data_IF_900301146170
#
_entry.id   IF_900301146170
#
_cell.length_a   1.000
_cell.length_b   1.000
_cell.length_c   1.000
_cell.angle_alpha   90.00
_cell.angle_beta   90.00
_cell.angle_gamma   90.00
#
_symmetry.space_group_name_H-M   'P 1'
#
loop_
_entity.id
_entity.type
_entity.pdbx_description
1 polymer ?
#
# COMPACT_ATOMS: atom_id res chain seq x y z
N UNK A 1 11.73 13.93 -7.49
CA UNK A 1 13.21 14.22 -7.71
C UNK A 1 13.67 15.20 -7.51
N UNK A 2 13.71 16.35 -7.39
CA UNK A 2 14.57 17.21 -6.34
C UNK A 2 14.57 16.85 -5.17
N UNK A 3 13.55 16.18 -4.42
CA UNK A 3 13.82 15.57 -3.21
C UNK A 3 14.59 14.18 -3.20
N UNK A 4 14.22 13.55 -3.95
CA UNK A 4 15.42 12.36 -4.25
C UNK A 4 17.06 12.60 -4.25
N UNK A 5 17.14 13.25 -4.82
CA UNK A 5 18.24 14.46 -5.15
C UNK A 5 18.98 14.55 -3.81
N UNK A 6 17.97 15.24 -3.24
CA UNK A 6 18.49 16.04 -1.95
C UNK A 6 18.72 14.90 -0.93
N UNK A 7 17.76 14.28 -0.67
CA UNK A 7 17.55 13.14 0.62
C UNK A 7 18.75 11.66 0.44
N UNK A 8 18.86 11.93 -0.96
CA UNK A 8 20.56 10.42 -1.36
C UNK A 8 21.60 11.29 -1.05
N UNK A 9 21.62 12.22 -1.39
CA UNK A 9 22.64 13.21 -0.90
C UNK A 9 23.28 13.58 0.02
N UNK A 10 22.23 14.00 1.07
CA UNK A 10 22.37 14.16 2.60
C UNK A 10 22.89 13.07 3.31
N UNK A 11 22.04 11.76 2.47
CA UNK A 11 22.73 10.44 2.95
C UNK A 11 24.02 10.00 2.65
N UNK A 12 24.46 10.84 2.28
CA UNK A 12 25.95 10.49 1.86
C UNK A 12 26.23 10.07 0.58
N UNK A 13 25.43 9.34 -0.34
CA UNK A 13 25.60 8.82 -1.24
C UNK A 13 26.36 9.51 -2.54
N UNK A 14 27.18 9.10 -3.22
CA UNK A 14 27.65 10.08 -4.45
C UNK A 14 26.69 10.08 -5.31
N UNK A 15 26.21 11.13 -6.08
CA UNK A 15 25.61 11.03 -7.12
C UNK A 15 25.98 11.70 -8.12
N UNK A 16 26.06 11.76 -9.65
CA UNK A 16 25.72 12.73 -10.94
C UNK A 16 25.55 13.14 -11.51
N UNK A 17 25.63 14.29 -12.29
CA UNK A 17 24.10 14.91 -12.89
C UNK A 17 24.41 13.77 -14.21
N UNK A 18 22.97 13.88 -14.49
CA UNK A 18 22.32 12.77 -15.59
C UNK A 18 21.17 13.44 -16.44
N UNK A 19 21.01 12.86 -17.65
CA UNK A 19 19.64 12.96 -18.31
C UNK A 19 19.34 11.75 -18.03
N UNK A 20 17.58 11.84 -17.90
CA UNK A 20 16.94 10.76 -17.43
C UNK A 20 15.44 11.05 -18.22
N UNK A 21 15.06 9.93 -18.74
CA UNK A 21 13.76 9.54 -19.21
C UNK A 21 13.09 8.68 -18.62
N UNK A 22 11.82 8.83 -18.69
CA UNK A 22 10.46 8.55 -17.36
C UNK A 22 9.72 7.93 -18.29
N UNK A 23 9.68 6.48 -18.37
CA UNK A 23 8.42 5.89 -18.64
C UNK A 23 7.67 4.60 -18.09
N UNK A 24 5.91 4.55 -17.77
CA UNK A 24 5.41 4.00 -17.12
C UNK A 24 4.08 3.65 -17.57
N UNK A 25 3.94 2.79 -16.36
CA UNK A 25 1.97 2.03 -17.46
C UNK A 25 0.89 2.15 -16.01
N UNK A 26 2.09 2.60 -14.67
CA UNK A 26 1.07 2.74 -13.45
C UNK A 26 -0.03 3.70 -13.74
N UNK A 27 -0.98 3.26 -13.17
CA UNK A 27 -2.43 4.88 -13.64
C UNK A 27 -1.91 5.79 -12.65
N UNK A 28 -1.97 7.35 -12.73
CA UNK A 28 -1.60 8.54 -11.93
C UNK A 28 -2.59 8.76 -11.72
N UNK A 29 -2.49 9.03 -9.83
CA UNK A 29 -3.01 9.05 -9.22
C UNK A 29 -4.20 8.57 -8.76
N UNK A 30 -4.48 6.93 -9.08
CA UNK A 30 -5.34 5.79 -9.52
C UNK A 30 -5.62 5.26 -7.60
N UNK A 31 -4.26 5.76 -7.20
CA UNK A 31 -4.04 5.05 -5.51
C UNK A 31 -3.49 3.56 -5.90
N UNK A 32 -2.57 3.39 -6.74
CA UNK A 32 -2.06 2.74 -7.01
C UNK A 32 -0.21 2.59 -6.74
N UNK A 33 0.12 4.07 -6.17
CA UNK A 33 1.48 4.37 -5.63
C UNK A 33 2.36 4.59 -6.58
N UNK A 34 1.80 5.23 -7.73
CA UNK A 34 2.46 6.16 -8.61
C UNK A 34 3.94 6.42 -8.44
N UNK A 35 3.64 7.31 -7.35
CA UNK A 35 4.68 8.25 -6.68
C UNK A 35 5.88 7.14 -6.12
N UNK A 36 5.55 6.38 -5.36
CA UNK A 36 6.42 5.39 -4.61
C UNK A 36 7.20 4.84 -5.96
N UNK A 37 6.49 4.47 -7.01
CA UNK A 37 7.42 3.51 -8.11
C UNK A 37 8.05 4.48 -8.19
N UNK A 38 7.96 5.60 -8.79
CA UNK A 38 8.71 6.72 -9.55
C UNK A 38 10.15 7.32 -8.59
N UNK A 39 9.77 7.36 -7.24
CA UNK A 39 10.61 7.61 -6.29
C UNK A 39 11.77 6.53 -5.84
N UNK A 40 11.42 4.98 -5.94
CA UNK A 40 12.16 3.75 -5.71
C UNK A 40 12.64 3.67 -7.13
N UNK A 41 11.96 3.89 -8.18
CA UNK A 41 12.97 3.56 -9.69
C UNK A 41 14.24 4.84 -9.50
N UNK A 42 13.73 6.23 -9.55
CA UNK A 42 14.91 7.11 -9.53
C UNK A 42 16.06 7.05 -8.50
N UNK A 43 15.79 7.05 -7.41
CA UNK A 43 16.92 6.50 -6.35
C UNK A 43 17.49 5.20 -6.72
N UNK A 44 16.93 3.76 -7.12
CA UNK A 44 18.40 3.28 -7.85
C UNK A 44 18.99 3.35 -9.29
N UNK A 45 18.30 4.13 -9.86
CA UNK A 45 19.23 4.85 -10.87
C UNK A 45 20.15 5.86 -10.63
N UNK A 46 19.88 6.66 -9.94
CA UNK A 46 20.25 7.76 -9.30
C UNK A 46 21.63 6.83 -8.06
N UNK A 47 21.58 6.15 -7.66
CA UNK A 47 22.64 5.26 -6.86
C UNK A 47 23.81 4.17 -7.65
N UNK A 48 22.74 4.34 -8.97
CA UNK A 48 23.74 3.64 -9.78
C UNK A 48 24.73 3.97 -10.58
N UNK A 49 23.91 5.18 -11.09
CA UNK A 49 24.81 6.64 -12.09
C UNK A 49 26.12 7.08 -11.25
N UNK A 50 25.76 7.27 -9.80
CA UNK A 50 27.04 8.08 -8.77
C UNK A 50 27.79 7.22 -8.15
N UNK A 51 27.81 5.76 -8.67
CA UNK A 51 28.34 4.49 -8.19
C UNK A 51 30.17 4.58 -9.06
N UNK A 52 31.03 4.24 -8.11
CA UNK A 52 32.24 3.66 -8.61
C UNK A 52 31.94 2.50 -9.49
N UNK A 53 32.82 2.43 -10.61
CA UNK A 53 32.34 0.66 -11.53
C UNK A 53 32.89 -0.35 -10.44
N UNK A 54 32.31 -1.33 -10.64
CA UNK A 54 32.53 -2.67 -9.97
C UNK A 54 32.08 -3.01 -8.48
N UNK A 55 31.51 -1.94 -7.84
CA UNK A 55 31.04 -1.98 -6.83
C UNK A 55 29.38 -2.32 -6.63
N UNK A 56 28.97 -3.04 -7.42
CA UNK A 56 27.57 -3.85 -7.64
C UNK A 56 26.65 -3.25 -8.03
N UNK A 57 25.54 -3.72 -7.82
CA UNK A 57 23.84 -3.28 -8.11
C UNK A 57 24.19 -2.34 -6.62
N UNK A 58 23.07 -0.96 -6.95
CA UNK A 58 22.07 -0.05 -6.33
C UNK A 58 21.58 -1.30 -4.61
N UNK A 59 20.87 -2.71 -4.96
CA UNK A 59 20.64 -3.21 -3.88
C UNK A 59 21.60 -4.22 -3.47
N UNK A 60 22.74 -4.66 -3.96
CA UNK A 60 23.62 -5.01 -3.47
C UNK A 60 24.68 -3.61 -1.67
N UNK A 61 24.78 -2.57 -2.49
CA UNK A 61 25.26 -1.61 -1.77
C UNK A 61 24.32 -1.13 -1.03
N UNK A 62 23.02 -1.26 -0.60
CA UNK A 62 21.67 -0.43 -0.15
C UNK A 62 20.65 -1.49 0.84
N UNK A 63 20.76 -1.37 1.71
CA UNK A 63 19.44 -2.40 2.54
C UNK A 63 17.97 -2.23 1.82
N UNK A 64 17.26 -2.98 1.10
CA UNK A 64 15.99 -2.18 0.46
C UNK A 64 14.92 -1.40 1.50
N UNK A 65 14.81 -2.21 2.93
CA UNK A 65 14.73 -1.37 3.80
C UNK A 65 15.19 0.23 4.41
N UNK A 66 15.95 0.38 4.06
CA UNK A 66 16.94 1.42 4.27
C UNK A 66 16.35 2.86 3.16
N UNK A 67 16.34 2.14 1.94
CA UNK A 67 16.28 2.73 0.73
C UNK A 67 14.81 3.23 0.89
N UNK A 68 13.73 2.02 0.89
CA UNK A 68 12.21 2.38 1.19
C UNK A 68 12.49 3.71 1.94
N UNK A 69 13.05 3.69 3.11
CA UNK A 69 12.74 5.07 3.99
C UNK A 69 13.23 6.43 3.56
N UNK A 70 14.20 6.28 2.70
CA UNK A 70 14.81 7.37 2.04
C UNK A 70 13.94 7.62 0.83
N UNK A 71 13.20 6.93 0.63
CA UNK A 71 12.12 7.33 -0.50
C UNK A 71 11.10 7.82 0.73
N UNK A 72 10.51 7.81 1.39
CA UNK A 72 9.54 8.02 2.77
C UNK A 72 9.48 9.24 2.73
N UNK A 73 11.00 10.05 3.00
CA UNK A 73 11.50 11.02 3.53
C UNK A 73 11.00 12.25 2.64
N UNK A 74 11.29 11.65 1.12
CA UNK A 74 11.12 12.77 0.11
C UNK A 74 9.69 12.95 0.05
N UNK A 75 8.61 11.67 0.06
CA UNK A 75 7.09 12.16 0.17
C UNK A 75 6.82 12.53 1.25
N UNK A 76 7.66 12.90 2.65
CA UNK A 76 7.11 13.87 3.81
C UNK A 76 8.08 14.91 3.67
N UNK A 77 9.01 15.01 3.21
CA UNK A 77 9.69 16.52 3.72
C UNK A 77 9.84 17.62 2.38
N UNK A 78 9.49 16.92 1.33
CA UNK A 78 9.29 17.41 0.32
C UNK A 78 8.09 17.80 -0.48
N UNK A 79 7.18 16.61 -0.57
CA UNK A 79 5.70 16.76 -1.06
C UNK A 79 5.20 17.14 -0.28
N UNK A 80 4.99 16.81 1.25
CA UNK A 80 4.50 17.70 2.55
C UNK A 80 3.35 16.63 2.95
N UNK A 81 3.75 14.70 2.13
CA UNK A 81 2.39 13.44 2.00
C UNK A 81 3.28 12.82 3.62
N UNK A 82 2.58 12.70 4.83
CA UNK A 82 2.80 11.72 5.72
C UNK A 82 2.50 10.84 5.77
N UNK A 83 2.73 9.81 4.51
CA UNK A 83 2.66 8.42 4.06
C UNK A 83 3.21 7.71 5.00
N UNK A 84 2.86 6.45 5.03
CA UNK A 84 3.60 5.30 6.17
C UNK A 84 4.96 4.68 4.67
N UNK A 85 5.35 3.37 5.45
CA UNK A 85 6.31 2.90 4.02
C UNK A 85 5.81 1.88 3.01
N UNK A 86 4.62 1.55 3.14
CA UNK A 86 3.62 0.31 2.41
C UNK A 86 4.18 0.12 0.80
N UNK A 87 4.07 1.58 0.20
CA UNK A 87 4.51 1.17 -1.22
C UNK A 87 5.70 1.28 -1.35
N UNK A 88 6.77 2.05 -0.73
CA UNK A 88 7.53 1.44 -0.86
C UNK A 88 8.64 0.54 -0.29
N UNK A 89 7.90 -0.11 0.21
CA UNK A 89 8.66 -1.20 0.93
C UNK A 89 7.63 -2.50 -0.28
N UNK A 90 6.45 -2.14 -0.53
CA UNK A 90 5.98 -2.98 -1.81
C UNK A 90 6.63 -3.21 -2.99
N UNK A 91 6.78 -1.71 -3.64
CA UNK A 91 7.75 -1.83 -4.97
C UNK A 91 9.43 -2.45 -4.62
N UNK A 92 9.80 -1.99 -3.78
CA UNK A 92 11.43 -2.88 -3.91
C UNK A 92 10.88 -4.27 -3.32
N UNK A 93 10.07 -5.03 -2.42
CA UNK A 93 10.36 -6.35 -1.66
C UNK A 93 9.17 -7.25 -2.86
N UNK A 94 8.47 -6.50 -4.23
CA UNK A 94 7.95 -7.40 -4.63
C UNK A 94 8.35 -8.54 -5.09
N UNK A 95 7.35 -9.88 -4.86
CA UNK A 95 8.12 -11.24 -6.25
C UNK A 95 7.12 -11.41 -6.68
N UNK A 96 7.12 -12.58 -8.02
CA UNK A 96 6.50 -12.90 -9.15
C UNK A 96 5.56 -13.80 -8.59
N UNK A 97 5.33 -14.57 -7.42
CA UNK A 97 4.33 -15.57 -7.39
C UNK A 97 3.72 -15.28 -6.05
N UNK A 98 3.97 -14.03 -5.00
CA UNK A 98 3.59 -14.06 -3.86
C UNK A 98 3.11 -12.35 -3.58
N UNK A 99 2.10 -12.30 -2.35
CA UNK A 99 2.05 -11.16 -1.87
C UNK A 99 2.79 -11.01 -0.80
N UNK A 100 3.00 -10.01 0.35
CA UNK A 100 4.06 -9.26 0.97
C UNK A 100 2.96 -9.36 2.25
N UNK A 101 3.24 -9.96 3.29
CA UNK A 101 3.21 -9.28 4.60
C UNK A 101 4.42 -8.87 5.31
N UNK A 102 4.00 -7.41 5.36
CA UNK A 102 4.62 -6.53 6.38
C UNK A 102 4.46 -5.94 7.42
N UNK A 103 5.16 -6.11 8.81
CA UNK A 103 5.31 -6.07 10.23
C UNK A 103 5.94 -4.70 10.38
N UNK A 104 5.02 -3.88 10.42
CA UNK A 104 5.05 -2.16 10.32
C UNK A 104 5.86 -2.10 11.52
N UNK A 105 6.16 -2.66 12.66
CA UNK A 105 6.56 -2.44 13.83
C UNK A 105 8.36 -2.80 13.90
N UNK A 106 8.26 -3.93 13.27
CA UNK A 106 9.91 -4.63 12.81
C UNK A 106 10.09 -4.31 11.60
N UNK A 107 9.33 -3.95 10.65
CA UNK A 107 9.69 -3.88 9.43
C UNK A 107 9.99 -5.08 8.70
N UNK A 108 9.56 -6.22 9.30
CA UNK A 108 9.59 -7.68 8.83
C UNK A 108 9.39 -7.69 7.70
N UNK A 109 9.24 -8.03 6.41
CA UNK A 109 8.74 -8.08 5.27
C UNK A 109 8.76 -9.89 5.10
N UNK A 110 8.14 -10.46 4.58
CA UNK A 110 7.52 -12.04 4.60
C UNK A 110 6.86 -12.30 3.04
N UNK A 111 6.83 -12.88 2.05
CA UNK A 111 6.38 -13.44 0.94
C UNK A 111 5.75 -14.60 1.18
N UNK A 112 4.15 -14.11 1.15
CA UNK A 112 3.37 -14.85 1.85
C UNK A 112 2.65 -15.72 0.17
N UNK A 113 2.87 -16.64 -0.58
CA UNK A 113 2.11 -17.17 -1.47
C UNK A 113 0.78 -16.74 -2.39
N UNK A 114 0.76 -16.09 -3.66
CA UNK A 114 -0.24 -15.48 -4.06
C UNK A 114 -0.89 -16.88 -4.70
N UNK A 115 -1.53 -17.97 -5.05
CA UNK A 115 -1.68 -19.03 -5.72
C UNK A 115 -3.12 -18.84 -6.55
N UNK A 116 -3.65 -17.43 -7.28
CA UNK A 116 -4.84 -17.26 -7.48
C UNK A 116 -5.39 -18.53 -8.57
N UNK A 117 -4.47 -19.35 -9.60
CA UNK A 117 -4.81 -20.34 -10.14
C UNK A 117 -5.88 -19.60 -11.53
N UNK A 118 -6.97 -20.37 -11.28
CA UNK A 118 -7.85 -19.76 -12.51
C UNK A 118 -9.07 -18.59 -11.89
N UNK A 119 -8.38 -18.28 -10.54
CA UNK A 119 -9.05 -16.98 -10.05
C UNK A 119 -8.55 -15.44 -10.67
N UNK A 120 -9.19 -14.56 -10.27
CA UNK A 120 -9.00 -13.37 -11.12
C UNK A 120 -8.56 -12.16 -10.34
N UNK A 121 -7.97 -11.68 -9.60
CA UNK A 121 -7.54 -10.36 -8.80
C UNK A 121 -7.84 -9.28 -9.77
N UNK A 122 -8.15 -8.30 -9.18
CA UNK A 122 -8.69 -6.94 -9.99
C UNK A 122 -9.13 -5.84 -9.52
N UNK A 123 -8.25 -5.02 -10.33
CA UNK A 123 -8.60 -3.42 -9.47
C UNK A 123 -9.45 -2.61 -10.36
N UNK A 124 -10.45 -1.56 -10.46
CA UNK A 124 -11.04 -0.90 -10.91
C UNK A 124 -11.21 0.63 -9.86
N UNK A 125 -10.91 1.27 -11.12
CA UNK A 125 -10.63 3.05 -10.79
C UNK A 125 -12.41 3.56 -10.13
N UNK A 126 -12.46 4.02 -9.83
CA UNK A 126 -13.88 4.51 -9.38
C UNK A 126 -13.95 6.26 -9.76
N UNK A 127 -12.93 6.67 -10.51
CA UNK A 127 -12.64 7.78 -11.43
C UNK A 127 -13.13 9.25 -10.63
N UNK A 128 -12.73 9.07 -8.91
CA UNK A 128 -12.24 9.85 -7.82
C UNK A 128 -11.03 10.04 -8.13
N UNK A 129 -10.47 11.44 -8.08
CA UNK A 129 -9.21 11.58 -7.55
C UNK A 129 -8.83 12.06 -6.35
N UNK A 130 -7.71 11.89 -5.54
CA UNK A 130 -7.37 11.89 -4.18
C UNK A 130 -7.40 13.02 -4.29
N UNK A 131 -7.99 14.69 -4.37
CA UNK A 131 -7.88 16.15 -4.02
C UNK A 131 -8.45 15.95 -2.64
N UNK A 132 -9.52 15.29 -2.13
CA UNK A 132 -9.22 15.56 -0.86
C UNK A 132 -8.66 14.11 -0.20
N UNK A 133 -7.89 13.65 -0.75
CA UNK A 133 -7.50 12.06 0.11
C UNK A 133 -6.09 12.87 1.75
N UNK A 134 -5.54 13.74 0.97
CA UNK A 134 -4.24 14.46 1.94
C UNK A 134 -4.51 15.30 2.99
N UNK A 135 -5.76 15.97 2.78
CA UNK A 135 -6.68 16.07 4.16
C UNK A 135 -7.38 14.87 5.25
N UNK A 136 -7.82 14.42 4.65
CA UNK A 136 -8.47 13.28 5.19
C UNK A 136 -8.00 12.02 6.04
N UNK A 137 -7.02 11.81 5.04
CA UNK A 137 -5.22 10.84 5.74
C UNK A 137 -5.09 11.38 6.82
N UNK A 138 -4.39 12.59 6.91
CA UNK A 138 -3.66 13.46 8.15
C UNK A 138 -4.82 13.18 9.26
N UNK A 139 -6.06 13.44 8.99
CA UNK A 139 -7.03 13.76 9.79
C UNK A 139 -6.84 12.18 10.79
N UNK A 140 -7.27 11.59 9.92
CA UNK A 140 -7.22 10.01 10.44
C UNK A 140 -5.53 9.37 11.26
N UNK A 141 -4.64 9.97 10.96
CA UNK A 141 -3.03 9.74 11.14
C UNK A 141 -3.60 10.48 12.91
N UNK A 142 -4.14 11.58 13.09
CA UNK A 142 -4.20 12.49 14.54
C UNK A 142 -5.20 11.90 15.06
N UNK A 143 -6.04 11.54 14.92
CA UNK A 143 -7.12 10.97 15.26
C UNK A 143 -6.54 9.60 16.56
N UNK A 144 -6.16 8.74 15.51
CA UNK A 144 -5.09 7.85 15.70
C UNK A 144 -3.90 7.96 16.54
N UNK A 145 -3.31 9.12 16.06
CA UNK A 145 -2.08 9.42 17.20
C UNK A 145 -2.70 9.82 18.91
N UNK A 146 -3.88 10.47 18.49
CA UNK A 146 -5.04 10.79 19.57
C UNK A 146 -5.64 9.91 20.29
N UNK A 147 -5.70 8.50 19.87
CA UNK A 147 -6.19 7.38 21.01
C UNK A 147 -4.86 6.72 21.34
N UNK A 148 -3.88 6.78 21.03
CA UNK A 148 -2.39 6.44 21.53
C UNK A 148 -2.48 7.01 22.79
N UNK A 149 -2.56 8.26 22.59
CA UNK A 149 -2.24 9.48 23.64
C UNK A 149 -2.87 8.97 24.88
N UNK A 150 -4.60 8.72 24.75
CA UNK A 150 -5.67 8.74 25.46
C UNK A 150 -5.29 7.40 26.25
N UNK A 151 -4.79 6.17 25.85
CA UNK A 151 -4.99 4.66 26.08
C UNK A 151 -3.53 4.70 26.10
N UNK A 152 -2.52 5.41 26.84
CA UNK A 152 -0.48 5.80 27.13
C UNK A 152 -0.47 4.23 26.04
N UNK A 153 -0.83 3.89 24.89
CA UNK A 153 0.02 3.64 24.03
C UNK A 153 1.03 4.11 23.71
N UNK A 154 2.08 3.17 22.71
CA UNK A 154 2.89 3.39 21.27
C UNK A 154 2.27 4.03 19.93
N UNK A 155 1.46 2.90 19.79
CA UNK A 155 1.05 2.19 19.08
C UNK A 155 -0.49 1.52 19.45
N UNK A 156 -1.30 2.00 18.09
CA UNK A 156 -3.10 0.95 18.18
C UNK A 156 -2.62 -0.61 18.20
N UNK A 157 -1.31 -1.25 17.79
CA UNK A 157 -0.72 -2.34 17.72
C UNK A 157 -1.17 -3.08 19.25
N UNK A 158 -0.44 -2.17 20.18
CA UNK A 158 -0.38 -2.29 21.65
C UNK A 158 -1.31 -2.44 22.34
N UNK A 159 -2.68 -2.07 21.75
CA UNK A 159 -3.64 -1.86 22.23
C UNK A 159 -4.45 -3.30 22.81
N UNK A 160 -5.06 -3.06 23.93
CA UNK A 160 -6.05 -4.75 24.45
C UNK A 160 -7.46 -4.86 24.04
N UNK A 161 -8.05 -5.53 23.96
CA UNK A 161 -9.38 -6.08 23.58
C UNK A 161 -10.31 -5.01 24.04
N UNK A 162 -9.96 -4.02 24.97
CA UNK A 162 -10.76 -3.62 25.40
C UNK A 162 -10.38 -1.81 25.48
N UNK A 163 -9.92 -1.10 24.74
CA UNK A 163 -8.85 -0.30 24.57
C UNK A 163 -9.83 0.76 23.54
N UNK A 164 -10.82 0.32 22.79
CA UNK A 164 -11.34 1.04 22.16
C UNK A 164 -12.87 1.35 22.98
N UNK A 165 -13.24 0.57 24.04
CA UNK A 165 -14.33 1.14 24.93
C UNK A 165 -13.81 2.45 25.61
N UNK A 166 -13.01 2.60 25.80
CA UNK A 166 -12.21 3.58 26.81
C UNK A 166 -12.10 5.13 26.01
N UNK A 167 -12.26 5.27 24.56
CA UNK A 167 -12.26 6.08 23.53
C UNK A 167 -13.65 6.97 23.67
N UNK A 168 -13.40 8.19 23.46
CA UNK A 168 -14.86 9.08 22.65
C UNK A 168 -15.27 8.78 21.41
N UNK A 169 -16.00 9.19 20.62
CA UNK A 169 -16.27 8.97 19.30
C UNK A 169 -15.79 10.26 18.75
N UNK A 170 -14.90 10.66 17.35
CA UNK A 170 -14.82 9.32 16.80
C UNK A 170 -13.51 8.39 16.79
N UNK A 171 -12.60 8.35 17.84
CA UNK A 171 -11.74 8.06 18.20
C UNK A 171 -11.76 6.22 18.50
N UNK A 172 -13.15 5.70 18.89
CA UNK A 172 -13.82 4.51 19.40
C UNK A 172 -13.91 3.79 18.02
N UNK A 173 -13.95 4.37 16.96
CA UNK A 173 -14.48 3.45 15.38
C UNK A 173 -12.97 3.42 14.71
N UNK A 174 -12.51 4.39 15.22
CA UNK A 174 -10.81 4.28 14.60
C UNK A 174 -10.14 3.14 14.98
N UNK A 175 -10.05 2.85 16.65
CA UNK A 175 -9.28 1.89 16.97
C UNK A 175 -9.83 0.80 17.06
N UNK A 176 -11.04 0.61 16.86
CA UNK A 176 -11.83 -0.63 16.70
C UNK A 176 -11.71 -0.98 15.03
N UNK A 177 -11.30 -0.60 14.08
CA UNK A 177 -11.05 -0.71 12.44
C UNK A 177 -9.76 -0.77 12.78
N UNK A 178 -8.47 -0.30 13.06
CA UNK A 178 -7.04 -0.79 13.29
C UNK A 178 -7.00 -2.00 14.32
N UNK A 179 -7.76 -1.65 15.38
CA UNK A 179 -7.25 -3.43 15.86
C UNK A 179 -8.27 -4.76 15.33
N UNK A 180 -9.10 -4.35 14.33
CA UNK A 180 -10.09 -5.03 13.51
C UNK A 180 -8.98 -5.45 12.05
N UNK A 181 -8.35 -4.37 11.97
CA UNK A 181 -7.88 -4.77 10.50
C UNK A 181 -6.51 -5.81 10.73
N UNK A 182 -5.53 -5.36 11.80
CA UNK A 182 -4.26 -5.97 11.98
C UNK A 182 -4.72 -7.68 12.39
N UNK A 183 -6.17 -8.00 12.40
CA UNK A 183 -6.99 -8.95 12.83
C UNK A 183 -6.65 -10.06 11.64
N UNK A 184 -7.45 -8.66 11.12
CA UNK A 184 -7.86 -9.70 9.42
C UNK A 184 -6.37 -9.70 8.74
N UNK A 185 -5.67 -8.81 8.34
CA UNK A 185 -4.77 -9.09 7.52
C UNK A 185 -3.91 -10.41 8.09
N UNK A 186 -3.61 -11.08 9.85
CA UNK A 186 -3.23 -12.45 9.82
C UNK A 186 -4.40 -13.44 9.69
N UNK A 187 -5.46 -13.07 9.41
CA UNK A 187 -6.47 -13.86 9.26
C UNK A 187 -6.27 -14.51 7.04
N UNK A 188 -5.99 -13.60 6.73
CA UNK A 188 -5.39 -13.10 5.15
C UNK A 188 -4.52 -13.71 4.87
N UNK A 189 -3.15 -13.83 5.75
CA UNK A 189 -2.48 -14.61 5.99
C UNK A 189 -2.32 -15.92 5.60
N UNK A 190 -3.32 -16.56 6.90
CA UNK A 190 -3.72 -17.84 7.12
C UNK A 190 -4.26 -18.10 5.68
N UNK A 191 -5.47 -17.75 5.21
CA UNK A 191 -6.20 -18.28 4.48
C UNK A 191 -5.45 -18.67 2.69
N UNK A 192 -4.33 -17.35 2.75
CA UNK A 192 -3.70 -17.34 1.85
C UNK A 192 -2.36 -18.55 1.84
N UNK A 193 -1.54 -19.01 2.36
CA UNK A 193 -1.28 -20.43 2.91
C UNK A 193 -2.23 -21.55 2.85
N UNK A 194 -3.07 -21.28 3.12
CA UNK A 194 -3.95 -22.31 2.89
C UNK A 194 -5.14 -22.73 0.94
N UNK A 195 -4.17 -21.54 0.70
CA UNK A 195 -4.96 -21.15 -0.68
C UNK A 195 -6.64 -21.17 -0.90
N UNK A 196 -7.33 -20.52 0.15
CA UNK A 196 -8.57 -20.74 0.57
C UNK A 196 -9.14 -18.86 0.12
N UNK A 197 -9.00 -18.78 -1.68
CA UNK A 197 -9.71 -17.75 -1.54
C UNK A 197 -10.79 -17.16 -1.69
N UNK A 198 -11.68 -18.36 -1.64
CA UNK A 198 -12.89 -17.75 -0.83
C UNK A 198 -12.78 -17.04 0.44
N UNK A 199 -12.23 -16.95 1.29
CA UNK A 199 -12.21 -16.67 2.76
C UNK A 199 -11.24 -15.36 2.24
N UNK A 200 -10.68 -14.98 1.26
CA UNK A 200 -9.93 -14.09 1.28
C UNK A 200 -11.02 -12.77 0.56
N UNK A 201 -11.81 -13.34 -0.21
CA UNK A 201 -13.36 -13.05 -0.55
C UNK A 201 -14.08 -12.40 0.87
N UNK A 202 -14.46 -12.96 1.41
CA UNK A 202 -14.96 -12.83 2.89
C UNK A 202 -14.12 -11.66 3.50
N UNK A 203 -12.99 -12.03 3.81
CA UNK A 203 -12.08 -10.93 4.42
C UNK A 203 -11.85 -9.06 3.80
N UNK A 204 -11.66 -9.48 2.37
CA UNK A 204 -11.69 -8.11 1.39
C UNK A 204 -12.95 -7.86 1.82
N UNK A 205 -14.71 -8.19 2.03
CA UNK A 205 -15.65 -7.81 2.14
C UNK A 205 -15.71 -7.12 3.46
N UNK A 206 -15.52 -7.66 4.52
CA UNK A 206 -14.91 -6.97 6.38
C UNK A 206 -14.14 -6.16 6.50
N UNK A 207 -13.48 -6.23 5.31
CA UNK A 207 -12.55 -4.67 4.72
C UNK A 207 -12.88 -3.82 4.71
N UNK A 208 -13.75 -3.77 3.65
CA UNK A 208 -14.61 -2.65 3.12
C UNK A 208 -15.16 -2.24 3.94
N UNK A 209 -16.17 -3.02 4.75
CA UNK A 209 -17.03 -2.51 5.65
C UNK A 209 -16.74 -1.57 6.51
N UNK A 210 -15.56 -1.74 7.33
CA UNK A 210 -14.72 -1.47 7.87
C UNK A 210 -14.02 -0.44 7.75
N UNK A 211 -13.45 -0.23 6.67
CA UNK A 211 -12.89 1.40 6.15
C UNK A 211 -13.75 2.16 5.93
N UNK A 212 -15.39 2.13 5.30
CA UNK A 212 -16.27 2.85 5.50
C UNK A 212 -17.02 2.58 6.56
N UNK A 213 -17.64 1.99 7.42
CA UNK A 213 -18.43 2.45 8.69
C UNK A 213 -17.39 3.19 9.94
N UNK A 214 -16.58 1.86 10.18
CA UNK A 214 -15.70 2.40 10.96
C UNK A 214 -14.15 3.27 10.87
N UNK A 215 -13.53 3.20 9.48
CA UNK A 215 -12.51 4.13 9.54
C UNK A 215 -13.10 5.53 8.47
N UNK A 216 -14.42 5.60 7.90
CA UNK A 216 -14.95 6.85 7.62
C UNK A 216 -14.31 7.43 6.29
N UNK A 217 -13.48 6.49 5.40
CA UNK A 217 -13.10 6.86 4.16
C UNK A 217 -13.29 6.02 2.79
N UNK A 218 -14.46 5.50 2.84
CA UNK A 218 -15.10 5.45 1.36
C UNK A 218 -16.13 6.77 1.04
N UNK A 219 -16.25 6.83 -0.45
CA UNK A 219 -16.86 7.63 -0.83
C UNK A 219 -17.89 6.84 -1.61
N UNK A 220 -19.37 7.79 -2.55
CA UNK A 220 -20.10 7.43 -3.22
C UNK A 220 -19.51 6.73 -4.13
N UNK A 221 -18.52 7.53 -4.94
CA UNK A 221 -17.98 6.70 -6.21
C UNK A 221 -17.40 5.55 -5.67
N UNK A 222 -16.57 5.65 -4.56
CA UNK A 222 -16.01 3.97 -4.40
C UNK A 222 -17.19 2.89 -3.92
N UNK A 223 -18.17 3.34 -3.19
CA UNK A 223 -19.37 2.51 -2.80
C UNK A 223 -19.98 1.92 -4.04
N UNK A 224 -20.32 2.88 -5.00
CA UNK A 224 -20.57 2.50 -6.81
C UNK A 224 -20.22 1.35 -7.50
N UNK A 225 -18.68 1.42 -7.22
CA UNK A 225 -17.51 1.43 -7.74
C UNK A 225 -17.55 -0.97 -7.16
N UNK A 226 -17.65 -0.66 -5.96
CA UNK A 226 -17.56 -1.84 -5.10
C UNK A 226 -18.79 -2.37 -5.64
N UNK A 227 -20.00 -2.01 -5.71
CA UNK A 227 -21.31 -2.36 -5.77
C UNK A 227 -21.40 -3.02 -7.28
N UNK A 228 -20.86 -2.16 -8.26
CA UNK A 228 -20.28 -2.53 -9.51
C UNK A 228 -19.42 -4.33 -9.68
N UNK A 229 -18.50 -4.27 -9.07
CA UNK A 229 -17.86 -5.28 -8.59
C UNK A 229 -18.40 -6.68 -7.86
N UNK A 230 -19.31 -6.19 -7.14
CA UNK A 230 -20.00 -7.38 -6.20
C UNK A 230 -21.49 -7.84 -7.24
N UNK A 231 -22.24 -6.72 -7.97
CA UNK A 231 -23.19 -7.15 -8.87
C UNK A 231 -22.33 -8.12 -10.17
N UNK A 232 -21.35 -8.27 -10.61
CA UNK A 232 -20.72 -8.35 -11.45
C UNK A 232 -20.19 -10.11 -11.43
N UNK A 233 -20.25 -10.39 -9.70
CA UNK A 233 -19.86 -11.32 -9.30
C UNK A 233 -18.52 -12.11 -8.52
N UNK A 234 -18.35 -10.79 -8.09
CA UNK A 234 -16.77 -10.76 -7.18
C UNK A 234 -17.02 -11.20 -5.85
N UNK A 235 -16.20 -12.21 -5.67
CA UNK A 235 -16.42 -12.68 -4.17
C UNK A 235 -15.92 -12.22 -2.92
N UNK A 236 -15.53 -10.80 -3.26
CA UNK A 236 -15.12 -9.60 -2.42
C UNK A 236 -14.49 -8.19 -3.02
N UNK A 237 -14.70 -7.58 -2.20
CA UNK A 237 -14.50 -6.37 -2.81
C UNK A 237 -14.27 -5.21 -2.06
N UNK A 238 -12.80 -4.25 -2.29
CA UNK A 238 -12.29 -3.27 -1.30
C UNK A 238 -11.42 -2.51 -1.40
N UNK A 239 -12.01 -0.93 -1.29
CA UNK A 239 -11.02 0.08 -1.54
C UNK A 239 -9.86 0.00 -1.28
N UNK A 240 -8.95 0.73 -2.01
CA UNK A 240 -7.26 0.43 -1.83
C UNK A 240 -6.59 1.19 -1.51
N UNK A 241 -5.19 1.75 -1.13
CA UNK A 241 -5.03 3.08 -0.79
C UNK A 241 -5.33 3.94 0.20
N UNK A 242 -5.00 5.06 -0.09
CA UNK A 242 -5.35 6.15 0.93
C UNK A 242 -6.89 6.53 1.72
N UNK A 243 -8.07 6.01 0.72
CA UNK A 243 -9.26 6.19 0.79
C UNK A 243 -9.54 7.77 0.13
N UNK A 244 -10.86 8.17 0.42
CA UNK A 244 -11.56 9.54 -0.46
C UNK A 244 -11.50 9.30 -2.09
N UNK A 245 -11.95 8.19 -2.56
CA UNK A 245 -11.45 7.76 -4.30
C UNK A 245 -10.46 6.78 -4.66
N UNK A 246 -9.84 6.44 -5.87
CA UNK A 246 -9.19 5.86 -5.77
C UNK A 246 -10.09 4.92 -6.42
N UNK A 247 -8.74 3.82 -6.09
CA UNK A 247 -9.31 2.14 -6.94
C UNK A 247 -10.38 1.02 -5.61
N UNK A 248 -10.78 0.59 -6.33
CA UNK A 248 -11.24 -0.94 -5.53
C UNK A 248 -10.48 -2.12 -5.77
N UNK A 249 -10.02 -2.85 -5.38
CA UNK A 249 -9.46 -4.20 -5.58
C UNK A 249 -10.81 -5.31 -5.44
N UNK A 250 -11.14 -6.59 -6.28
CA UNK A 250 -12.07 -7.62 -6.28
C UNK A 250 -11.33 -8.37 -6.69
N UNK A 251 -11.76 -9.93 -5.92
CA UNK A 251 -11.53 -11.10 -6.30
C UNK A 251 -12.35 -11.70 -6.88
N UNK A 252 -12.32 -12.33 -7.93
CA UNK A 252 -13.43 -12.94 -9.17
C UNK A 252 -13.38 -14.85 -9.22
N UNK A 253 -14.28 -15.32 -8.62
CA UNK A 253 -13.78 -16.91 -8.47
C UNK A 253 -13.90 -17.00 -10.01
N UNK A 254 -13.59 -18.52 -10.66
CA UNK A 254 -13.44 -18.83 -12.06
C UNK A 254 -14.57 -19.09 -12.67
N UNK A 255 -14.20 -18.68 -14.13
CA UNK A 255 -15.36 -18.09 -14.99
C UNK A 255 -16.38 -17.47 -14.68
N UNK A 256 -16.05 -16.21 -13.81
CA UNK A 256 -16.70 -15.18 -13.50
C UNK A 256 -15.96 -14.23 -14.29
N UNK A 257 -16.69 -12.99 -15.45
CA UNK A 257 -15.96 -11.91 -15.77
C UNK A 257 -16.23 -10.73 -15.16
N UNK A 258 -14.83 -10.09 -14.79
CA UNK A 258 -14.94 -8.97 -13.93
C UNK A 258 -15.73 -7.20 -15.39
N UNK A 259 -16.14 -6.50 -15.00
CA UNK A 259 -16.36 -5.84 -15.51
C UNK A 259 -15.68 -4.83 -16.25
N UNK A 260 -16.02 -3.94 -17.19
CA UNK A 260 -15.38 -3.70 -18.31
C UNK A 260 -14.11 -1.76 -17.96
N UNK A 261 -13.55 -1.77 -18.38
CA UNK A 261 -12.28 -0.87 -17.33
C UNK A 261 -11.61 -1.65 -16.16
N UNK A 262 -11.75 -2.79 -15.72
CA UNK A 262 -11.28 -3.80 -14.51
C UNK A 262 -9.78 -4.06 -15.41
N UNK A 263 -8.97 -4.00 -14.31
CA UNK A 263 -7.76 -4.40 -14.57
C UNK A 263 -7.11 -5.22 -13.56
N UNK A 264 -7.07 -6.81 -14.60
CA UNK A 264 -5.79 -7.89 -13.87
C UNK A 264 -4.66 -7.43 -12.72
N UNK A 265 -4.38 -7.77 -11.63
CA UNK A 265 -3.64 -7.85 -10.53
C UNK A 265 -2.73 -9.33 -10.79
N UNK A 266 -1.05 -8.88 -11.07
CA UNK A 266 -0.34 -10.41 -10.94
C UNK A 266 0.35 -9.93 -9.97
N UNK A 267 1.41 -10.57 -9.31
CA UNK A 267 2.45 -9.96 -8.33
C UNK A 267 3.49 -10.00 -9.36
N UNK A 268 4.86 -9.14 -9.28
CA UNK A 268 5.23 -8.62 -9.64
C UNK A 268 6.84 -8.87 -8.87
N UNK A 269 7.60 -8.84 -10.07
CA UNK A 269 9.41 -8.71 -8.92
C UNK A 269 9.18 -7.24 -8.71
N UNK A 270 9.57 -6.87 -7.47
CA UNK A 270 10.29 -5.79 -7.22
C UNK A 270 11.11 -5.04 -8.32
N UNK A 271 11.52 -3.78 -7.75
CA UNK A 271 12.03 -2.66 -8.53
C UNK A 271 13.67 -2.98 -8.52
N UNK A 272 14.04 -3.17 -9.66
CA UNK A 272 15.35 -3.77 -10.44
C UNK A 272 15.85 -3.42 -11.28
N UNK A 273 17.35 -2.89 -11.52
CA UNK A 273 17.96 -2.89 -12.96
C UNK A 273 17.79 -3.80 -13.57
N UNK A 274 17.60 -3.30 -14.84
CA UNK A 274 17.15 -3.95 -15.95
C UNK A 274 18.57 -4.30 -16.90
N UNK A 275 19.07 -5.23 -16.82
CA UNK A 275 19.63 -5.42 -17.88
C UNK A 275 19.66 -5.45 -19.23
N UNK A 276 20.95 -4.47 -19.96
CA UNK A 276 20.26 -4.03 -21.82
C UNK A 276 20.68 -5.12 -22.71
#
# INVERSE_FOLDING_TARGET
>A
MRGSVAVLGNAGFPLCAACLEFAGDVPQGAGLSSSAALEVALSLTLLDLGAEPGTGTPLQRVERTELARLCSRVERDWVGARTGLLDQLASLYGTGDAALCIDFKSLRVEAVPLRLGAWKLVVLDSGERHSHASSGYNERREECARACELLGVRSLRDADAGAARRLPEPLRRRVEHVIGENRRVLEAVDALRADDLPAIGELLGASHASLRDNYEISTPAVEATVSRLLDAGAAGARLVGGGFGGSVLALFAPGREPPAGAREVRPSPGARMLEE
#
